data_IF_195223974407
#
_entry.id   IF_195223974407
#
_cell.length_a   1.000
_cell.length_b   1.000
_cell.length_c   1.000
_cell.angle_alpha   90.00
_cell.angle_beta   90.00
_cell.angle_gamma   90.00
#
_symmetry.space_group_name_H-M   'P 1'
#
loop_
_entity.id
_entity.type
_entity.pdbx_description
1 polymer ?
#
# COMPACT_ATOMS: atom_id res chain seq x y z
N UNK A 1 0.03 -3.51 -21.58
CA UNK A 1 -0.32 -4.47 -21.05
C UNK A 1 -0.60 -4.35 -19.60
N UNK A 2 -0.48 -3.49 -18.98
CA UNK A 2 -1.26 -2.87 -17.76
C UNK A 2 -2.51 -2.88 -17.57
N UNK A 3 -3.12 -2.19 -18.38
CA UNK A 3 -4.60 -2.41 -18.84
C UNK A 3 -5.67 -3.63 -18.64
N UNK A 4 -4.96 -4.77 -19.53
CA UNK A 4 -5.45 -5.67 -19.55
C UNK A 4 -5.50 -7.19 -18.43
N UNK A 5 -5.34 -6.15 -17.30
CA UNK A 5 -4.53 -7.72 -16.14
C UNK A 5 -5.64 -7.06 -14.80
N UNK A 6 -6.35 -5.91 -15.01
CA UNK A 6 -6.90 -5.32 -13.93
C UNK A 6 -6.54 -5.32 -12.33
N UNK A 7 -5.10 -5.96 -12.36
CA UNK A 7 -4.46 -5.42 -11.34
C UNK A 7 -4.17 -4.13 -10.77
N UNK A 8 -4.06 -3.12 -11.50
CA UNK A 8 -3.80 -1.66 -11.43
C UNK A 8 -4.34 -0.62 -10.71
N UNK A 9 -5.64 -0.84 -11.19
CA UNK A 9 -6.67 0.44 -10.56
C UNK A 9 -7.17 -0.04 -8.50
N UNK A 10 -7.09 -0.95 -8.06
CA UNK A 10 -7.13 -2.10 -6.52
C UNK A 10 -6.01 -1.25 -5.62
N UNK A 11 -4.89 -1.50 -6.05
CA UNK A 11 -3.49 -1.30 -6.09
C UNK A 11 -3.11 0.31 -5.74
N UNK A 12 -3.37 0.79 -7.27
CA UNK A 12 -3.31 2.09 -6.87
C UNK A 12 -4.12 3.24 -6.39
N UNK A 13 -5.07 2.86 -6.42
CA UNK A 13 -6.02 3.58 -5.39
C UNK A 13 -5.96 3.11 -3.59
N UNK A 14 -5.21 2.51 -3.31
CA UNK A 14 -4.85 2.04 -1.68
C UNK A 14 -3.68 2.88 -1.70
N UNK A 15 -2.59 2.33 -3.15
CA UNK A 15 -1.42 3.54 -2.64
C UNK A 15 -2.23 4.63 -3.07
N UNK A 16 -2.43 5.52 -3.31
CA UNK A 16 -3.08 6.71 -3.26
C UNK A 16 -3.66 7.11 -1.86
N UNK A 17 -4.68 6.36 -1.66
CA UNK A 17 -5.03 6.54 -0.33
C UNK A 17 -4.13 6.48 0.97
N UNK A 18 -3.28 5.32 0.98
CA UNK A 18 -2.18 5.27 1.94
C UNK A 18 -0.77 6.24 1.82
N UNK A 19 -1.06 7.16 0.92
CA UNK A 19 0.12 8.39 0.74
C UNK A 19 -0.44 9.66 1.36
N UNK A 20 -2.21 9.70 0.72
CA UNK A 20 -2.76 10.75 1.23
C UNK A 20 -3.25 10.56 3.04
N UNK A 21 -3.31 9.11 3.58
CA UNK A 21 -3.12 9.02 4.87
C UNK A 21 -1.74 9.74 6.14
N UNK A 22 -1.01 8.90 4.86
CA UNK A 22 0.40 9.95 5.39
C UNK A 22 0.89 11.40 5.46
N UNK A 23 0.36 11.72 4.79
CA UNK A 23 0.13 13.50 4.33
C UNK A 23 -0.89 13.76 5.35
N UNK A 24 -1.78 13.66 5.47
CA UNK A 24 -3.00 14.01 6.58
C UNK A 24 -2.21 14.04 7.95
N UNK A 25 -1.53 12.60 8.08
CA UNK A 25 -0.78 12.45 9.72
C UNK A 25 0.05 13.32 9.92
N UNK A 26 1.03 13.99 8.73
CA UNK A 26 2.07 14.70 8.97
C UNK A 26 1.63 16.20 9.62
N UNK A 27 0.15 16.89 8.73
CA UNK A 27 -0.22 17.86 9.56
C UNK A 27 -0.74 17.92 10.65
N UNK A 28 -1.68 16.65 10.78
CA UNK A 28 -2.26 16.44 12.14
C UNK A 28 -1.13 16.24 13.37
N UNK A 29 0.04 15.69 13.49
CA UNK A 29 1.27 15.82 13.84
C UNK A 29 1.94 16.72 14.45
N UNK A 30 1.93 17.92 13.36
CA UNK A 30 2.42 19.31 13.34
C UNK A 30 1.36 19.85 14.59
N UNK A 31 0.43 19.68 14.44
CA UNK A 31 -0.68 20.38 15.07
C UNK A 31 -0.84 20.21 16.52
N UNK A 32 -0.72 18.30 16.59
CA UNK A 32 -0.66 17.85 17.75
C UNK A 32 0.63 18.31 18.53
N UNK A 33 1.98 18.53 17.83
CA UNK A 33 3.52 18.85 18.71
C UNK A 33 3.30 19.83 19.26
N UNK A 34 3.12 21.18 18.51
CA UNK A 34 2.62 22.33 18.86
C UNK A 34 1.39 22.54 20.52
N UNK A 35 0.46 21.27 20.51
CA UNK A 35 -0.44 21.23 21.48
C UNK A 35 0.61 21.06 22.31
N UNK A 36 1.53 20.38 22.50
CA UNK A 36 2.06 19.81 23.16
C UNK A 36 2.97 20.09 24.16
N UNK A 37 3.85 21.24 23.05
CA UNK A 37 4.80 22.32 23.67
C UNK A 37 4.05 22.97 24.16
N UNK A 38 2.80 23.84 24.02
CA UNK A 38 2.25 24.92 24.96
C UNK A 38 1.93 24.11 26.20
N UNK A 39 1.39 22.42 26.21
CA UNK A 39 0.66 22.03 27.22
C UNK A 39 1.68 22.23 28.43
N UNK A 40 3.02 21.75 27.83
CA UNK A 40 4.49 21.50 28.45
C UNK A 40 4.57 22.50 29.05
N UNK A 41 4.50 23.94 27.99
CA UNK A 41 4.62 25.26 29.24
C UNK A 41 4.50 25.45 30.00
N UNK A 42 3.08 25.52 29.87
CA UNK A 42 2.12 25.95 31.07
C UNK A 42 2.30 25.37 32.11
N UNK A 43 2.86 24.32 32.13
CA UNK A 43 2.77 22.85 33.31
C UNK A 43 4.02 24.03 33.81
N UNK A 44 5.18 24.18 33.43
CA UNK A 44 6.15 24.79 33.80
C UNK A 44 5.77 26.12 34.42
N UNK A 45 5.37 26.76 33.48
CA UNK A 45 4.78 28.47 34.57
C UNK A 45 3.98 28.20 35.52
N UNK A 46 2.90 27.26 35.30
CA UNK A 46 2.46 26.91 36.78
C UNK A 46 2.85 26.64 37.81
N UNK A 47 4.11 25.45 37.81
CA UNK A 47 4.85 25.30 39.01
C UNK A 47 5.64 26.87 39.11
N UNK A 48 5.83 27.51 38.53
CA UNK A 48 7.08 28.17 38.73
C UNK A 48 5.43 29.25 39.69
N UNK A 49 5.07 29.25 38.99
CA UNK A 49 3.35 30.15 40.06
C UNK A 49 3.15 29.48 41.32
N UNK A 50 3.80 28.22 41.99
CA UNK A 50 3.35 27.54 43.30
C UNK A 50 2.10 26.82 42.48
N UNK A 51 1.20 27.07 41.58
CA UNK A 51 -0.39 26.54 41.30
C UNK A 51 0.01 25.07 40.76
N UNK A 52 0.21 24.07 41.97
CA UNK A 52 0.26 22.53 41.74
C UNK A 52 -1.05 22.27 41.49
N UNK A 53 -1.87 22.06 41.67
CA UNK A 53 -3.25 21.81 41.59
C UNK A 53 -3.40 22.16 39.64
N UNK A 54 -3.08 23.30 39.74
CA UNK A 54 -3.91 23.45 38.30
C UNK A 54 -2.88 23.29 37.11
N UNK A 55 -1.17 22.72 37.48
CA UNK A 55 -0.66 21.98 36.94
C UNK A 55 -0.76 20.40 36.93
N UNK A 56 -0.73 19.90 37.63
CA UNK A 56 -1.62 18.72 37.94
C UNK A 56 -2.52 18.19 36.65
N UNK A 57 -3.92 19.25 36.60
CA UNK A 57 -4.71 19.36 35.41
C UNK A 57 -3.89 19.26 34.40
N UNK A 58 -3.18 20.40 33.99
CA UNK A 58 -2.54 20.77 33.01
C UNK A 58 -1.60 19.62 32.12
N UNK A 59 -0.95 18.39 32.97
CA UNK A 59 -0.49 17.48 32.81
C UNK A 59 -1.21 16.37 32.48
N UNK A 60 -3.06 16.00 32.60
CA UNK A 60 -3.54 15.30 31.20
C UNK A 60 -3.80 15.90 29.79
N UNK A 61 -3.63 16.93 29.95
CA UNK A 61 -3.21 17.67 28.75
C UNK A 61 -2.54 17.10 28.05
N UNK A 62 -0.83 16.97 28.40
CA UNK A 62 0.38 16.88 28.28
C UNK A 62 -0.11 15.38 27.77
N UNK A 63 -0.10 14.27 28.57
CA UNK A 63 -0.49 13.18 28.44
C UNK A 63 -1.08 12.55 27.44
N UNK A 64 -2.04 13.42 26.89
CA UNK A 64 -3.34 12.97 25.92
C UNK A 64 -2.71 13.85 24.47
N UNK A 65 -1.98 14.85 24.76
CA UNK A 65 -1.13 15.30 22.92
C UNK A 65 -0.14 13.91 22.74
N UNK A 66 0.43 13.75 23.73
CA UNK A 66 1.50 12.25 23.82
C UNK A 66 0.87 11.45 23.20
N UNK A 67 -0.03 10.81 23.98
CA UNK A 67 -0.37 9.22 23.34
C UNK A 67 -1.39 9.51 22.19
N UNK A 68 -1.94 10.70 21.62
CA UNK A 68 -2.34 11.16 20.30
C UNK A 68 -1.41 11.25 19.66
N UNK A 69 -0.02 11.97 19.38
CA UNK A 69 1.08 11.70 18.60
C UNK A 69 1.60 10.21 18.39
N UNK A 70 1.43 9.44 19.97
CA UNK A 70 1.77 8.11 19.71
C UNK A 70 1.19 7.17 18.64
N UNK A 71 -0.11 7.69 18.54
CA UNK A 71 -1.37 6.90 18.02
C UNK A 71 -0.98 7.20 16.54
N UNK A 72 -0.56 8.46 16.07
CA UNK A 72 -0.39 8.51 14.87
C UNK A 72 0.80 7.75 14.14
N UNK A 73 2.10 7.79 15.07
CA UNK A 73 3.38 6.85 14.82
C UNK A 73 3.02 5.67 14.61
N UNK A 74 1.94 5.07 15.25
CA UNK A 74 1.13 3.80 15.34
C UNK A 74 0.58 3.55 13.95
N UNK A 75 -0.05 4.26 13.56
CA UNK A 75 -0.97 4.67 12.07
C UNK A 75 -0.18 4.47 11.26
N UNK A 76 1.03 5.64 10.95
CA UNK A 76 1.82 5.57 10.43
C UNK A 76 2.50 4.52 9.70
N UNK A 77 3.02 3.67 10.93
CA UNK A 77 3.37 2.33 10.07
C UNK A 77 2.97 1.61 10.22
N UNK A 78 1.67 1.31 10.44
CA UNK A 78 0.65 -0.18 9.78
C UNK A 78 0.26 0.28 8.43
N UNK A 79 0.31 1.81 7.61
CA UNK A 79 -0.05 2.12 6.34
C UNK A 79 0.72 1.45 5.77
N UNK A 80 2.66 2.12 6.20
CA UNK A 80 4.06 1.60 5.60
C UNK A 80 3.62 -0.17 5.52
N UNK A 81 3.55 -0.92 6.60
CA UNK A 81 3.46 -2.73 6.60
C UNK A 81 2.31 -3.05 5.57
N UNK A 82 1.00 -2.10 5.37
CA UNK A 82 0.23 -2.55 4.51
C UNK A 82 0.94 -2.48 3.48
N UNK A 83 1.13 -1.26 2.59
CA UNK A 83 1.70 -1.07 1.18
C UNK A 83 2.55 -1.99 1.14
N UNK A 84 3.69 -2.09 1.92
CA UNK A 84 4.83 -3.14 1.66
C UNK A 84 3.77 -4.60 1.23
N UNK A 85 2.98 -4.95 2.27
CA UNK A 85 2.23 -6.44 1.90
C UNK A 85 1.17 -6.38 0.46
N UNK A 86 0.48 -5.81 0.49
CA UNK A 86 0.20 -5.48 -0.46
C UNK A 86 0.72 -5.33 -2.17
N UNK A 87 1.63 -4.68 -1.64
CA UNK A 87 2.54 -4.39 -3.32
C UNK A 87 3.21 -6.00 -4.01
N UNK A 88 3.35 -6.49 -2.34
CA UNK A 88 4.41 -7.95 -2.54
C UNK A 88 3.22 -9.04 -3.84
N UNK A 89 2.21 -8.74 -2.36
CA UNK A 89 0.74 -10.25 -2.44
C UNK A 89 0.20 -10.09 -4.15
N UNK A 90 0.33 -8.93 -4.42
CA UNK A 90 -0.66 -8.38 -5.73
C UNK A 90 0.78 -8.71 -6.91
N UNK A 91 1.87 -8.51 -6.50
CA UNK A 91 2.91 -8.69 -7.29
C UNK A 91 3.08 -10.58 -7.74
N UNK A 92 2.87 -10.72 -6.55
CA UNK A 92 3.46 -12.58 -6.84
C UNK A 92 1.80 -13.50 -7.54
N UNK A 93 0.86 -12.60 -7.75
CA UNK A 93 -0.59 -13.71 -7.70
C UNK A 93 -0.45 -14.27 -9.23
N UNK A 94 -0.69 -15.56 -9.64
CA UNK A 94 -0.91 -15.90 -10.50
C UNK A 94 -1.89 -15.86 -11.79
N UNK A 95 -1.45 -15.07 -12.85
CA UNK A 95 -2.30 -14.37 -13.57
C UNK A 95 -3.24 -15.31 -13.95
N UNK A 96 -4.70 -15.20 -14.00
CA UNK A 96 -5.86 -15.85 -15.12
C UNK A 96 -5.45 -16.64 -15.78
N UNK A 97 -6.02 -18.07 -16.86
CA UNK A 97 -6.31 -18.54 -17.74
C UNK A 97 -6.00 -17.52 -19.42
N UNK A 98 -7.34 -17.25 -18.89
CA UNK A 98 -7.55 -16.12 -19.48
C UNK A 98 -7.01 -14.97 -20.27
N UNK A 99 -6.09 -14.40 -19.00
CA UNK A 99 -5.13 -13.42 -19.23
C UNK A 99 -4.02 -14.33 -19.89
N UNK A 100 -3.64 -15.25 -19.02
CA UNK A 100 -2.03 -15.75 -20.40
C UNK A 100 -2.06 -16.71 -21.26
N UNK A 101 -3.33 -16.69 -21.92
CA UNK A 101 -4.04 -16.94 -23.74
C UNK A 101 -4.42 -15.45 -24.44
N UNK A 102 -4.33 -14.70 -23.61
CA UNK A 102 -4.70 -13.21 -24.02
C UNK A 102 -3.15 -13.10 -24.49
N UNK A 103 -2.00 -12.66 -23.80
CA UNK A 103 -0.89 -12.49 -23.95
C UNK A 103 -0.36 -13.89 -24.94
N UNK A 104 -0.11 -14.76 -24.43
CA UNK A 104 0.10 -15.90 -25.62
C UNK A 104 -0.18 -15.65 -27.12
N UNK A 105 -1.15 -15.20 -27.00
CA UNK A 105 -1.79 -14.75 -28.53
C UNK A 105 -1.54 -13.75 -29.21
N UNK A 106 -1.19 -12.70 -28.45
CA UNK A 106 -0.89 -11.46 -29.01
C UNK A 106 0.84 -11.69 -29.27
N UNK A 107 1.96 -12.64 -28.69
CA UNK A 107 2.94 -12.60 -28.32
C UNK A 107 2.86 -13.52 -29.72
N UNK A 108 2.50 -14.55 -30.24
CA UNK A 108 2.14 -15.15 -31.29
C UNK A 108 2.13 -14.94 -32.48
N UNK A 109 0.81 -13.93 -32.54
CA UNK A 109 0.89 -12.58 -33.96
C UNK A 109 1.73 -11.70 -33.87
N UNK A 110 2.84 -11.20 -33.07
CA UNK A 110 4.06 -10.63 -32.69
C UNK A 110 5.17 -11.16 -33.80
N UNK A 111 4.90 -12.49 -33.68
CA UNK A 111 6.38 -12.99 -34.07
C UNK A 111 5.77 -14.26 -35.40
N UNK A 112 4.70 -13.41 -36.01
CA UNK A 112 3.87 -14.68 -37.17
C UNK A 112 3.58 -15.80 -37.11
N UNK A 113 3.57 -16.23 -35.75
CA UNK A 113 3.18 -17.44 -34.82
C UNK A 113 1.99 -18.05 -35.27
N UNK A 114 0.99 -18.84 -36.17
CA UNK A 114 -0.14 -19.39 -35.85
C UNK A 114 -0.29 -20.52 -35.13
N UNK A 115 -1.03 -20.01 -33.60
CA UNK A 115 -1.40 -21.08 -32.70
C UNK A 115 -2.67 -21.55 -32.87
N UNK A 116 -2.53 -23.31 -33.20
CA UNK A 116 -3.57 -24.23 -33.21
C UNK A 116 -3.91 -24.75 -31.63
N UNK A 117 -5.05 -24.42 -30.94
CA UNK A 117 -5.66 -25.42 -30.28
C UNK A 117 -5.59 -26.91 -30.50
N UNK A 118 -4.44 -27.52 -29.98
CA UNK A 118 -4.82 -28.98 -30.05
C UNK A 118 -6.05 -29.12 -28.74
N UNK A 119 -7.08 -29.64 -28.34
CA UNK A 119 -7.40 -29.93 -27.08
C UNK A 119 -6.54 -31.50 -26.74
N UNK A 120 -6.28 -31.53 -25.65
CA UNK A 120 -5.58 -32.63 -25.54
C UNK A 120 -6.62 -33.96 -25.23
N UNK A 121 -7.01 -34.66 -25.84
CA UNK A 121 -7.89 -35.67 -25.88
C UNK A 121 -6.45 -36.81 -25.56
N UNK A 122 -6.25 -37.59 -25.29
CA UNK A 122 -4.96 -38.72 -24.45
C UNK A 122 -5.07 -39.86 -25.66
N UNK A 123 -5.82 -39.31 -26.91
CA UNK A 123 -5.07 -40.44 -27.81
C UNK A 123 -4.85 -39.64 -29.07
N UNK A 124 -3.74 -39.51 -29.61
CA UNK A 124 -2.64 -39.97 -30.83
C UNK A 124 -1.51 -39.27 -30.56
N UNK A 125 -0.40 -39.51 -31.41
CA UNK A 125 0.96 -40.25 -31.23
C UNK A 125 1.75 -38.09 -31.78
N UNK A 126 2.45 -38.20 -30.68
CA UNK A 126 3.51 -37.00 -30.68
C UNK A 126 4.26 -37.08 -32.04
N UNK A 127 4.09 -36.10 -32.83
CA UNK A 127 5.50 -35.43 -34.27
C UNK A 127 5.09 -34.18 -34.77
N UNK A 128 5.37 -33.01 -34.15
CA UNK A 128 6.42 -32.52 -35.56
C UNK A 128 7.14 -31.55 -35.35
N UNK A 129 7.95 -31.09 -35.14
CA UNK A 129 8.96 -29.94 -35.29
C UNK A 129 8.65 -28.92 -35.96
N UNK A 130 8.80 -27.84 -36.44
CA UNK A 130 8.72 -26.33 -37.64
C UNK A 130 9.77 -26.74 -38.21
N UNK A 131 8.35 -26.77 -39.00
CA UNK A 131 9.58 -26.24 -40.69
C UNK A 131 9.84 -24.77 -40.51
N UNK A 132 10.74 -24.64 -41.12
CA UNK A 132 11.32 -23.47 -41.34
C UNK A 132 10.66 -22.88 -42.62
N UNK A 133 10.15 -22.05 -42.84
CA UNK A 133 9.84 -21.09 -44.49
C UNK A 133 10.90 -21.06 -45.19
N UNK A 134 11.40 -21.30 -46.47
CA UNK A 134 12.61 -20.28 -47.37
C UNK A 134 12.13 -19.01 -47.75
#
# INVERSE_FOLDING_TARGET
>A
MDALLGRDSRASKFKSLAKLTISRIAVLRNQHRARFSYARSDVVELLRLGRQQSALLRVEHVIKEQNTLDVFVLIEKYCQLLLETMIQKLSSRQPSLETRWKVLMKIASENGLTLHLEDDSPLAPKVGYLALLD
#
